data_IF_433964086895
#
_entry.id   IF_433964086895
#
_cell.length_a   1.000
_cell.length_b   1.000
_cell.length_c   1.000
_cell.angle_alpha   90.00
_cell.angle_beta   90.00
_cell.angle_gamma   90.00
#
_symmetry.space_group_name_H-M   'P 1'
#
loop_
_entity.id
_entity.type
_entity.pdbx_description
1 polymer ?
#
# COMPACT_ATOMS: atom_id res chain seq x y z
N UNK A 1 19.09 40.65 -27.31
CA UNK A 1 19.12 38.97 -26.76
C UNK A 1 18.60 38.50 -25.74
N UNK A 2 17.16 37.94 -25.33
CA UNK A 2 16.58 37.10 -25.36
C UNK A 2 17.24 36.33 -23.85
N UNK A 3 16.51 35.53 -22.70
CA UNK A 3 15.72 35.43 -23.17
C UNK A 3 14.52 35.06 -21.72
N UNK A 4 13.34 35.29 -21.57
CA UNK A 4 12.38 34.89 -20.98
C UNK A 4 12.24 33.45 -20.98
N UNK A 5 12.08 33.57 -19.39
CA UNK A 5 11.42 31.56 -19.30
C UNK A 5 11.65 31.23 -17.76
N UNK A 6 11.12 32.23 -17.08
CA UNK A 6 10.37 31.91 -15.43
C UNK A 6 8.73 31.58 -15.47
N UNK A 7 8.20 31.45 -16.52
CA UNK A 7 7.11 31.02 -16.85
C UNK A 7 6.74 29.68 -17.04
N UNK A 8 7.48 28.51 -16.67
CA UNK A 8 7.05 26.87 -16.85
C UNK A 8 6.45 26.10 -15.91
N UNK A 9 7.09 26.38 -14.49
CA UNK A 9 6.80 25.69 -13.47
C UNK A 9 5.81 26.00 -13.00
N UNK A 10 5.22 27.24 -12.82
CA UNK A 10 3.57 27.71 -12.14
C UNK A 10 2.35 27.17 -13.21
N UNK A 11 2.77 26.96 -13.80
CA UNK A 11 1.53 26.12 -14.90
C UNK A 11 0.68 25.00 -14.89
N UNK A 12 1.83 24.19 -13.90
CA UNK A 12 1.04 22.97 -13.59
C UNK A 12 0.32 22.91 -12.35
N UNK A 13 0.45 23.52 -11.04
CA UNK A 13 -0.48 23.44 -10.36
C UNK A 13 -1.85 23.77 -10.08
N UNK A 14 -2.18 24.59 -10.86
CA UNK A 14 -4.14 25.12 -11.36
C UNK A 14 -4.49 23.29 -11.79
N UNK A 15 -4.62 22.52 -11.28
CA UNK A 15 -5.68 21.75 -11.45
C UNK A 15 -6.71 22.42 -11.16
N UNK A 16 -7.32 22.47 -12.49
CA UNK A 16 -8.93 23.40 -12.82
C UNK A 16 -9.77 22.38 -12.43
N UNK A 17 -10.01 22.36 -11.20
CA UNK A 17 -11.07 21.67 -10.70
C UNK A 17 -12.43 21.39 -11.79
N UNK A 18 -12.58 20.23 -11.74
CA UNK A 18 -13.84 19.78 -13.18
C UNK A 18 -14.61 20.54 -12.08
N UNK A 19 -15.55 21.39 -14.07
CA UNK A 19 -16.84 21.73 -13.45
C UNK A 19 -18.29 20.92 -12.54
N UNK A 20 -17.85 19.26 -12.79
CA UNK A 20 -18.44 18.36 -12.33
C UNK A 20 -18.20 18.33 -10.58
N UNK A 21 -16.76 18.30 -10.36
CA UNK A 21 -16.18 18.16 -8.99
C UNK A 21 -16.56 19.33 -8.28
N UNK A 22 -16.99 20.71 -8.92
CA UNK A 22 -17.11 21.75 -8.48
C UNK A 22 -18.47 21.78 -7.90
N UNK A 23 -19.73 21.09 -8.72
CA UNK A 23 -20.84 20.69 -8.57
C UNK A 23 -21.74 19.79 -7.68
N UNK A 24 -20.64 18.99 -7.39
CA UNK A 24 -20.61 17.96 -6.34
C UNK A 24 -20.53 18.17 -5.11
N UNK A 25 -19.31 19.23 -4.95
CA UNK A 25 -18.86 19.73 -3.23
C UNK A 25 -19.68 20.68 -2.97
N UNK A 26 -20.79 21.34 -4.28
CA UNK A 26 -21.36 22.54 -3.85
C UNK A 26 -22.58 21.84 -3.21
N UNK A 27 -23.82 20.65 -4.06
CA UNK A 27 -24.10 19.97 -3.45
C UNK A 27 -24.07 19.40 -2.17
N UNK A 28 -22.68 18.64 -1.95
CA UNK A 28 -22.44 18.29 0.02
C UNK A 28 -22.75 18.95 0.29
N UNK A 29 -22.56 20.62 0.22
CA UNK A 29 -21.80 21.82 1.38
C UNK A 29 -23.67 22.17 1.76
N UNK A 30 -25.01 21.74 0.83
CA UNK A 30 -26.38 21.72 1.48
C UNK A 30 -26.58 20.65 2.14
N UNK A 31 -25.97 19.70 2.22
CA UNK A 31 -25.84 18.54 3.23
C UNK A 31 -26.21 18.89 4.76
N UNK A 32 -26.35 18.28 5.82
CA UNK A 32 -25.92 18.34 7.34
C UNK A 32 -24.72 17.93 7.23
N UNK A 33 -24.29 18.16 8.54
CA UNK A 33 -22.82 17.42 8.91
C UNK A 33 -22.64 15.98 9.18
N UNK A 34 -24.05 15.70 9.90
CA UNK A 34 -23.79 14.04 9.51
C UNK A 34 -23.76 13.46 8.12
N UNK A 35 -24.63 13.86 7.41
CA UNK A 35 -24.58 13.27 6.03
C UNK A 35 -23.42 13.77 4.85
N UNK A 36 -22.90 14.99 5.84
CA UNK A 36 -21.31 14.97 4.89
C UNK A 36 -20.24 14.23 5.15
N UNK A 37 -20.39 14.04 6.74
CA UNK A 37 -19.09 12.76 7.35
C UNK A 37 -19.67 11.26 6.82
N UNK A 38 -20.81 11.00 7.04
CA UNK A 38 -21.03 9.63 5.84
C UNK A 38 -20.03 9.43 4.37
N UNK A 39 -20.65 10.61 3.97
CA UNK A 39 -20.48 10.85 2.17
C UNK A 39 -18.77 11.13 2.46
N UNK A 40 -18.35 11.68 2.90
CA UNK A 40 -16.76 11.82 3.32
C UNK A 40 -16.20 10.03 3.22
N UNK A 41 -16.52 9.49 4.49
CA UNK A 41 -16.61 7.87 4.49
C UNK A 41 -16.66 7.02 3.48
N UNK A 42 -17.71 7.46 2.46
CA UNK A 42 -18.19 6.11 1.68
C UNK A 42 -17.42 6.72 0.33
N UNK A 43 -16.65 7.58 0.48
CA UNK A 43 -15.41 8.28 -0.59
C UNK A 43 -14.19 7.63 -0.41
N UNK A 44 -13.72 7.89 1.00
CA UNK A 44 -12.69 7.08 1.42
C UNK A 44 -12.36 5.72 1.47
N UNK A 45 -13.66 5.34 1.77
CA UNK A 45 -13.73 3.87 1.71
C UNK A 45 -14.10 3.22 0.25
N UNK A 46 -14.39 3.85 -1.23
CA UNK A 46 -14.16 3.76 -2.81
C UNK A 46 -12.68 3.86 -3.04
N UNK A 47 -11.87 5.01 -1.85
CA UNK A 47 -10.61 5.12 -2.91
C UNK A 47 -9.51 3.89 -2.08
N UNK A 48 -9.86 3.57 -1.56
CA UNK A 48 -9.02 2.49 -0.58
C UNK A 48 -9.09 1.22 -1.62
N UNK A 49 -8.30 1.60 -2.56
CA UNK A 49 -7.94 0.24 -3.46
C UNK A 49 -7.25 -1.21 -2.82
N UNK A 50 -7.78 -1.71 -2.57
CA UNK A 50 -7.42 -2.96 -1.72
C UNK A 50 -6.08 -4.00 -1.77
N UNK A 51 -5.59 -2.61 -0.89
CA UNK A 51 -4.25 -2.62 -0.74
C UNK A 51 -4.09 -3.99 0.49
N UNK A 52 -5.27 -4.28 1.33
CA UNK A 52 -5.20 -5.70 1.32
C UNK A 52 -5.50 -6.55 0.67
N UNK A 53 -5.48 -6.47 -0.77
CA UNK A 53 -5.25 -7.86 -2.11
C UNK A 53 -3.92 -7.51 -1.99
N UNK A 54 -3.38 -6.86 -2.44
CA UNK A 54 -1.73 -6.91 -2.25
C UNK A 54 -0.75 -7.19 -0.92
N UNK A 55 -1.29 -6.90 0.26
CA UNK A 55 -0.84 -7.51 1.32
C UNK A 55 -0.97 -9.03 1.57
N UNK A 56 -2.16 -9.73 1.38
CA UNK A 56 -2.21 -10.94 1.30
C UNK A 56 -2.01 -11.66 0.29
N UNK A 57 -1.35 -10.51 -0.88
CA UNK A 57 0.14 -11.61 -2.06
C UNK A 57 1.28 -11.80 -1.05
N UNK A 58 1.43 -10.89 -0.66
CA UNK A 58 2.78 -10.74 0.45
C UNK A 58 2.56 -12.20 1.51
N UNK A 59 1.78 -12.25 1.79
CA UNK A 59 2.02 -13.25 2.76
C UNK A 59 1.59 -14.93 1.77
N UNK A 60 0.75 -14.48 1.53
CA UNK A 60 0.56 -16.02 0.46
C UNK A 60 1.98 -16.32 -0.08
N UNK A 61 2.78 -15.28 -1.09
CA UNK A 61 4.10 -15.48 -1.49
C UNK A 61 5.41 -15.90 -0.27
N UNK A 62 5.42 -15.49 0.91
CA UNK A 62 6.18 -15.88 1.79
C UNK A 62 5.60 -16.96 1.90
N UNK A 63 4.29 -17.49 2.61
CA UNK A 63 4.40 -18.65 2.84
C UNK A 63 4.39 -19.76 2.08
N UNK A 64 4.41 -20.10 0.61
CA UNK A 64 4.73 -20.64 -0.35
C UNK A 64 6.02 -20.76 -0.87
N UNK A 65 6.53 -19.85 -0.33
CA UNK A 65 8.36 -19.96 -0.08
C UNK A 65 9.08 -20.52 0.60
N UNK A 66 8.56 -20.26 1.64
CA UNK A 66 9.01 -20.68 3.59
C UNK A 66 8.64 -22.09 3.27
N UNK A 67 7.37 -22.66 2.87
CA UNK A 67 7.13 -24.20 2.37
C UNK A 67 7.77 -24.87 1.34
N UNK A 68 8.85 -24.15 0.38
CA UNK A 68 9.50 -24.87 0.03
C UNK A 68 10.53 -25.21 0.52
N UNK A 69 11.03 -24.46 1.65
CA UNK A 69 12.51 -24.27 1.58
C UNK A 69 12.17 -25.06 3.41
N UNK A 70 10.99 -25.49 3.90
CA UNK A 70 11.17 -25.83 5.53
C UNK A 70 11.28 -27.60 5.22
N UNK A 71 11.65 -27.83 4.17
CA UNK A 71 12.04 -29.98 3.68
C UNK A 71 13.70 -29.56 3.74
N UNK A 72 14.28 -28.72 3.78
CA UNK A 72 15.34 -28.38 2.85
C UNK A 72 16.77 -29.98 3.67
N UNK A 73 17.22 -30.62 3.01
CA UNK A 73 17.80 -31.90 3.26
C UNK A 73 19.12 -31.14 4.09
N UNK A 74 19.49 -30.12 3.54
CA UNK A 74 20.79 -29.71 3.60
C UNK A 74 20.71 -28.61 5.24
N UNK A 75 19.72 -28.82 5.52
CA UNK A 75 19.40 -27.99 6.77
C UNK A 75 18.90 -28.92 7.96
N UNK A 76 18.84 -30.48 7.29
CA UNK A 76 18.44 -31.39 8.35
C UNK A 76 20.10 -31.86 8.95
N UNK A 77 21.14 -31.16 8.74
CA UNK A 77 22.75 -30.80 9.24
C UNK A 77 22.39 -30.39 10.52
N UNK A 78 21.78 -29.72 10.64
CA UNK A 78 21.19 -28.97 11.97
C UNK A 78 20.74 -29.84 13.09
N UNK A 79 20.09 -31.07 12.33
CA UNK A 79 19.14 -32.13 13.36
C UNK A 79 20.81 -32.79 14.50
N UNK A 80 21.39 -33.24 14.06
CA UNK A 80 22.55 -33.52 14.57
C UNK A 80 23.67 -32.47 15.16
N UNK A 81 23.40 -31.25 15.09
CA UNK A 81 24.36 -30.34 15.33
C UNK A 81 24.70 -30.33 16.37
N UNK A 82 24.95 -30.97 17.44
CA UNK A 82 25.36 -31.55 18.68
C UNK A 82 26.58 -32.36 18.16
N UNK A 83 26.26 -33.11 17.31
CA UNK A 83 27.74 -34.42 16.66
C UNK A 83 28.44 -33.62 16.31
N UNK A 84 27.60 -32.54 15.39
CA UNK A 84 28.80 -31.62 14.44
C UNK A 84 29.64 -30.68 14.97
N UNK A 85 29.65 -30.36 15.92
CA UNK A 85 30.20 -29.80 16.82
C UNK A 85 30.85 -30.15 18.54
N UNK A 86 30.63 -31.27 18.57
CA UNK A 86 31.06 -32.17 19.57
C UNK A 86 30.46 -31.46 20.81
N UNK A 87 29.34 -31.18 21.08
CA UNK A 87 28.94 -30.93 21.64
C UNK A 87 27.93 -32.25 22.94
N UNK A 88 28.40 -32.37 23.94
CA UNK A 88 28.17 -33.24 24.45
C UNK A 88 26.31 -33.55 25.03
N UNK A 89 25.72 -34.43 24.05
CA UNK A 89 24.47 -34.17 25.43
C UNK A 89 24.58 -35.04 26.95
N UNK A 90 24.57 -34.36 27.63
CA UNK A 90 24.02 -34.61 29.41
C UNK A 90 23.20 -35.56 29.75
#
# INVERSE_FOLDING_TARGET
MDRLSGKGENMMLNSTISPRVKKALRTARSFSTTERLVLAKLLLDSLVVDEAEDAADWFALGLAAFEKDWDNPDDAIYDNWREAYGVSTR
#
